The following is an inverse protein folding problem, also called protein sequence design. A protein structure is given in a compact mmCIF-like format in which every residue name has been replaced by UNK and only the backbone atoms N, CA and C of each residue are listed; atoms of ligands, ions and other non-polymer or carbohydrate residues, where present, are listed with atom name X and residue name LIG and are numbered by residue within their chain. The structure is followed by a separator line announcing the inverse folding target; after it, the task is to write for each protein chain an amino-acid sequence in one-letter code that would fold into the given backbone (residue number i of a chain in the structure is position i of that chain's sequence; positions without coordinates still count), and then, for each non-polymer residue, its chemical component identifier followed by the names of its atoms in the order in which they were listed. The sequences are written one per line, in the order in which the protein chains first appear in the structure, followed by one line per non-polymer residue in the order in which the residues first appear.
data_IF_825655927127
#
_entry.id   IF_825655927127
#
_cell.length_a   1.000
_cell.length_b   1.000
_cell.length_c   1.000
_cell.angle_alpha   90.00
_cell.angle_beta   90.00
_cell.angle_gamma   90.00
#
_symmetry.space_group_name_H-M   'P 1'
#
loop_
_entity.id
_entity.type
_entity.pdbx_description
1 polymer ?
#
# COMPACT_ATOMS: atom_id res chain seq x y z
N UNK A 1 17.10 -1.59 24.25
CA UNK A 1 18.18 -2.23 23.51
C UNK A 1 18.22 -2.81 22.23
N UNK A 2 17.48 -4.21 22.62
CA UNK A 2 17.33 -4.58 21.61
C UNK A 2 16.91 -4.39 20.14
N UNK A 3 15.60 -3.92 20.17
CA UNK A 3 14.78 -2.83 18.86
C UNK A 3 15.82 -2.07 18.44
N UNK A 4 16.26 -0.85 19.29
CA UNK A 4 17.36 -0.28 18.64
C UNK A 4 18.50 -0.79 17.61
N UNK A 5 19.09 -1.86 18.56
CA UNK A 5 20.51 -2.73 17.52
C UNK A 5 19.85 -3.32 16.51
N UNK A 6 18.76 -4.05 16.35
CA UNK A 6 17.57 -4.46 14.83
C UNK A 6 17.40 -3.19 14.01
N UNK A 7 17.27 -2.01 14.82
CA UNK A 7 16.78 -0.39 13.98
C UNK A 7 18.61 -0.30 12.91
N UNK A 8 19.43 -0.22 13.98
CA UNK A 8 20.64 -0.06 13.41
C UNK A 8 21.18 -1.49 12.14
N UNK A 9 20.85 -2.35 12.38
CA UNK A 9 20.78 -3.42 11.02
C UNK A 9 20.32 -3.10 10.03
N UNK A 10 18.75 -2.76 10.28
CA UNK A 10 17.59 -2.11 9.17
C UNK A 10 18.24 -1.43 8.43
N UNK A 11 18.59 0.21 9.32
CA UNK A 11 19.63 0.85 8.19
C UNK A 11 20.38 0.59 7.34
N UNK A 12 21.22 -0.25 8.32
CA UNK A 12 22.98 -0.83 7.70
C UNK A 12 22.32 -1.40 6.30
N UNK A 13 21.36 -2.54 6.17
CA UNK A 13 21.00 -3.24 5.16
C UNK A 13 20.37 -2.14 3.83
N UNK A 14 19.53 -0.90 4.31
CA UNK A 14 19.30 0.08 3.17
C UNK A 14 20.33 0.27 2.88
N UNK A 15 21.13 0.92 3.58
CA UNK A 15 22.25 1.96 3.38
C UNK A 15 23.05 0.79 2.50
N UNK A 16 23.38 -0.24 2.33
CA UNK A 16 23.93 -1.92 1.77
C UNK A 16 23.30 -1.40 0.17
N UNK A 17 21.80 -1.28 0.10
CA UNK A 17 21.00 -1.33 -1.20
C UNK A 17 21.91 -0.04 -1.95
N UNK A 18 21.92 1.08 -1.25
CA UNK A 18 22.09 2.56 -2.35
C UNK A 18 23.33 2.44 -2.50
N UNK A 19 24.47 1.81 -1.94
CA UNK A 19 25.70 1.68 -2.48
C UNK A 19 25.90 0.31 -3.21
N UNK A 20 25.11 -0.95 -3.35
CA UNK A 20 25.04 -1.87 -3.79
C UNK A 20 24.68 -2.03 -5.09
N UNK A 21 23.19 -0.67 -5.22
CA UNK A 21 22.22 -0.73 -6.53
C UNK A 21 22.94 0.37 -7.72
N UNK A 22 23.83 -0.02 -8.81
CA UNK A 22 23.93 0.70 -9.75
C UNK A 22 22.52 1.77 -10.06
N UNK A 23 22.88 3.23 -10.68
CA UNK A 23 22.09 3.73 -10.53
C UNK A 23 20.89 3.99 -9.65
N UNK A 24 20.84 4.16 -8.44
CA UNK A 24 19.80 4.40 -7.58
C UNK A 24 19.30 5.55 -7.30
N UNK A 25 17.96 5.56 -7.84
CA UNK A 25 16.77 6.66 -7.35
C UNK A 25 16.75 6.21 -5.88
N UNK A 26 16.65 7.46 -5.65
CA UNK A 26 15.68 7.96 -4.18
C UNK A 26 14.73 7.67 -3.97
N UNK A 27 13.96 8.01 -5.26
CA UNK A 27 12.26 8.34 -5.18
C UNK A 27 12.19 6.83 -5.96
N UNK A 28 12.35 5.77 -5.05
CA UNK A 28 11.85 4.28 -5.65
C UNK A 28 10.93 3.40 -4.92
N UNK A 29 10.95 2.26 -5.07
CA UNK A 29 9.80 1.60 -4.19
C UNK A 29 10.59 1.45 -3.12
N UNK A 30 12.10 0.86 -3.55
CA UNK A 30 12.86 0.22 -2.28
C UNK A 30 12.90 1.77 -1.36
N UNK A 31 13.30 2.97 -1.14
CA UNK A 31 13.37 3.94 -0.12
C UNK A 31 11.11 3.74 0.27
N UNK A 32 10.69 3.89 -0.62
CA UNK A 32 9.20 3.84 0.55
C UNK A 32 9.09 2.98 0.89
N UNK A 33 9.39 1.43 0.63
CA UNK A 33 9.47 0.48 1.88
C UNK A 33 10.28 -0.03 2.94
N UNK A 34 11.20 1.02 2.79
CA UNK A 34 11.92 1.24 4.09
C UNK A 34 11.28 2.18 4.55
N UNK A 35 11.19 3.20 4.24
CA UNK A 35 10.45 4.29 5.13
C UNK A 35 9.46 3.90 5.84
N UNK A 36 8.14 3.25 5.08
CA UNK A 36 6.74 2.46 5.18
C UNK A 36 6.96 1.57 6.44
N UNK A 37 7.81 0.48 6.15
CA UNK A 37 8.49 -0.22 7.45
C UNK A 37 8.88 0.09 8.28
N UNK A 38 9.53 1.21 8.11
CA UNK A 38 10.51 1.65 9.22
C UNK A 38 8.96 2.46 10.51
N UNK A 39 8.16 3.16 9.76
CA UNK A 39 7.28 3.68 10.59
C UNK A 39 6.00 2.24 11.49
N UNK A 40 5.57 1.28 10.25
CA UNK A 40 5.05 0.35 10.43
C UNK A 40 5.40 -0.70 11.93
N UNK A 41 7.02 -0.84 11.61
CA UNK A 41 7.43 -2.01 12.08
C UNK A 41 8.19 -1.84 13.53
N UNK A 42 9.06 -0.03 12.95
CA UNK A 42 10.29 0.32 14.33
C UNK A 42 9.76 0.94 14.89
N UNK A 43 9.01 2.17 14.46
CA UNK A 43 8.58 3.44 15.27
C UNK A 43 8.08 3.02 16.30
N UNK A 44 7.35 1.84 16.55
CA UNK A 44 7.05 1.86 18.38
C UNK A 44 7.78 1.34 19.05
N UNK A 45 8.54 0.02 18.51
CA UNK A 45 9.21 -1.01 19.21
C UNK A 45 10.64 -0.26 19.93
N UNK A 46 10.53 0.55 19.29
CA UNK A 46 11.99 1.37 19.30
C UNK A 46 11.95 2.84 20.02
N UNK A 47 11.08 3.61 19.76
CA UNK A 47 11.12 4.69 20.59
C UNK A 47 9.88 5.16 21.19
N UNK A 48 9.36 3.99 21.07
CA UNK A 48 7.73 4.77 22.43
C UNK A 48 7.72 3.42 23.08
N UNK A 49 7.81 2.47 22.74
CA UNK A 49 7.43 1.16 24.13
C UNK A 49 8.57 1.22 24.93
N UNK A 50 9.90 1.79 24.85
CA UNK A 50 10.90 2.06 25.99
C UNK A 50 10.17 2.95 26.91
N UNK A 51 9.58 3.81 26.53
CA UNK A 51 8.81 5.19 27.37
C UNK A 51 7.23 4.85 28.23
N UNK A 52 6.11 4.43 26.95
CA UNK A 52 4.84 4.26 27.28
C UNK A 52 4.72 2.68 26.73
N UNK A 53 4.86 1.80 27.61
CA UNK A 53 4.63 0.32 27.15
C UNK A 53 2.91 0.14 26.60
N UNK A 54 2.47 0.78 27.46
CA UNK A 54 0.82 0.87 27.25
C UNK A 54 0.01 1.62 26.47
N UNK A 55 0.82 2.40 25.72
CA UNK A 55 0.61 3.04 23.84
C UNK A 55 -0.63 2.21 23.32
N UNK A 56 0.26 0.88 23.27
CA UNK A 56 -0.76 -0.18 22.58
C UNK A 56 -1.92 -0.72 23.24
N UNK A 57 -2.41 -0.59 24.61
CA UNK A 57 -2.93 -0.60 25.38
C UNK A 57 -4.16 0.60 25.64
N UNK A 58 -4.12 1.42 23.92
CA UNK A 58 -5.17 2.82 23.85
C UNK A 58 -5.85 1.66 22.69
N UNK A 59 -5.17 0.40 22.32
CA UNK A 59 -5.49 -0.32 20.98
C UNK A 59 -6.08 -1.95 22.22
N UNK A 60 -6.33 -1.65 23.25
CA UNK A 60 -6.54 -2.91 23.74
C UNK A 60 -5.44 -3.92 24.35
N UNK A 61 -4.49 -3.54 23.54
CA UNK A 61 -3.32 -5.23 23.28
C UNK A 61 -2.30 -4.85 24.39
N UNK A 62 -2.04 -6.27 25.33
CA UNK A 62 -0.33 -6.03 25.90
C UNK A 62 0.27 -7.08 25.20
N UNK A 63 1.34 -6.74 25.00
CA UNK A 63 2.55 -7.77 24.25
C UNK A 63 3.42 -7.92 24.82
N UNK A 64 4.00 -9.36 25.43
CA UNK A 64 5.36 -9.58 25.86
C UNK A 64 6.50 -9.42 25.49
N UNK A 65 7.29 -8.56 26.05
CA UNK A 65 8.98 -8.22 25.46
C UNK A 65 9.03 -9.33 24.20
N UNK A 66 9.02 -10.67 24.67
CA UNK A 66 9.21 -11.49 23.62
C UNK A 66 8.57 -11.37 22.27
N UNK A 67 7.55 -11.56 21.82
CA UNK A 67 6.76 -11.24 20.71
C UNK A 67 7.46 -9.72 20.40
N UNK A 68 7.52 -9.02 21.03
CA UNK A 68 7.84 -7.73 20.26
C UNK A 68 9.64 -7.81 20.09
N UNK A 69 9.93 -8.79 20.74
CA UNK A 69 11.78 -8.89 19.72
C UNK A 69 11.61 -9.35 18.44
N UNK A 70 10.73 -10.72 18.87
CA UNK A 70 10.53 -11.33 17.42
C UNK A 70 10.06 -11.10 16.86
N UNK A 71 9.10 -10.30 16.13
CA UNK A 71 8.26 -9.41 15.36
C UNK A 71 9.54 -8.08 14.93
N UNK A 72 10.66 -7.44 15.79
CA UNK A 72 11.35 -6.69 15.27
C UNK A 72 12.45 -7.40 14.44
N UNK A 73 12.71 -8.85 15.06
CA UNK A 73 13.56 -9.51 14.20
C UNK A 73 12.93 -10.26 12.63
N UNK A 74 11.77 -10.48 12.68
CA UNK A 74 11.55 -11.14 11.49
C UNK A 74 10.64 -9.86 10.80
N UNK A 75 11.14 -8.54 10.95
CA UNK A 75 11.02 -7.28 9.84
C UNK A 75 12.62 -7.51 9.06
N UNK A 76 13.33 -7.15 10.30
CA UNK A 76 14.92 -7.47 9.88
C UNK A 76 14.84 -8.38 8.54
N UNK A 77 14.81 -9.33 9.13
CA UNK A 77 14.92 -10.62 8.03
C UNK A 77 14.19 -10.40 6.46
N UNK A 78 12.83 -9.88 6.97
CA UNK A 78 11.69 -9.81 5.63
C UNK A 78 12.70 -8.40 4.90
N UNK A 79 12.99 -7.76 5.22
CA UNK A 79 13.45 -6.48 4.60
C UNK A 79 15.52 -7.26 4.13
N UNK A 80 16.12 -7.65 4.47
CA UNK A 80 17.12 -8.43 4.34
C UNK A 80 17.02 -8.82 3.24
N UNK A 81 16.12 -9.96 3.11
CA UNK A 81 15.39 -10.95 1.95
C UNK A 81 15.36 -9.83 1.17
N UNK A 82 14.36 -9.29 0.85
CA UNK A 82 14.10 -8.23 -0.57
C UNK A 82 15.46 -7.59 -0.62
N UNK A 83 16.27 -7.22 0.56
CA UNK A 83 17.24 -6.40 -0.38
C UNK A 83 18.41 -6.94 -0.95
N UNK A 84 18.55 -8.48 -0.89
CA UNK A 84 19.32 -9.43 -1.22
C UNK A 84 18.44 -9.43 -2.52
N UNK A 85 17.18 -9.76 -3.22
CA UNK A 85 16.69 -9.91 -4.69
C UNK A 85 16.82 -8.25 -5.19
N UNK A 86 16.75 -7.53 -4.36
CA UNK A 86 16.71 -5.88 -5.16
C UNK A 86 17.95 -5.58 -5.34
N UNK A 87 18.79 -6.18 -4.74
CA UNK A 87 20.37 -5.59 -5.05
C UNK A 87 21.38 -6.55 -6.31
N UNK A 88 20.24 -7.09 -7.12
CA UNK A 88 21.36 -8.30 -7.83
C UNK A 88 20.61 -7.65 -9.29
N UNK A 89 21.65 -6.99 -10.25
CA UNK A 89 21.25 -6.63 -11.41
C UNK A 89 21.08 -7.81 -12.33
N UNK A 90 20.03 -7.28 -12.93
CA UNK A 90 19.25 -7.98 -14.28
C UNK A 90 19.65 -7.63 -15.20
N UNK A 91 19.39 -8.77 -15.78
CA UNK A 91 19.39 -8.96 -17.74
C UNK A 91 18.77 -7.84 -18.14
N UNK A 92 18.99 -6.50 -19.16
CA UNK A 92 17.67 -5.52 -19.67
C UNK A 92 17.66 -6.11 -20.18
N UNK A 93 15.95 -6.20 -20.40
CA UNK A 93 15.37 -6.94 -21.91
C UNK A 93 15.26 -5.57 -22.57
N UNK A 94 15.89 -5.60 -23.99
CA UNK A 94 15.89 -4.75 -25.02
C UNK A 94 14.22 -4.21 -25.43
N UNK A 95 13.44 -2.98 -25.33
CA UNK A 95 12.54 -2.65 -25.36
C UNK A 95 11.71 -2.96 -26.53
N UNK A 96 10.30 -3.50 -26.62
CA UNK A 96 9.75 -3.91 -27.72
C UNK A 96 9.20 -2.51 -27.90
N UNK A 97 9.35 -2.16 -28.90
CA UNK A 97 8.69 -0.96 -29.97
C UNK A 97 7.18 -1.13 -29.65
N UNK A 98 5.88 -0.43 -28.78
CA UNK A 98 4.93 -0.88 -28.81
C UNK A 98 3.97 0.33 -29.36
N UNK A 99 3.16 0.00 -30.54
CA UNK A 99 1.73 1.19 -31.11
C UNK A 99 0.69 1.41 -30.08
N UNK A 100 -0.02 2.26 -30.07
CA UNK A 100 -1.11 2.66 -28.97
C UNK A 100 -1.95 2.45 -29.92
N UNK A 101 -3.09 1.56 -29.64
CA UNK A 101 -4.52 1.39 -30.06
C UNK A 101 -5.07 2.47 -29.18
N UNK A 102 -5.60 3.34 -30.22
CA UNK A 102 -6.06 4.99 -29.63
C UNK A 102 -7.74 4.95 -29.19
N UNK A 103 -8.20 3.69 -29.83
CA UNK A 103 -9.85 3.46 -30.03
C UNK A 103 -9.66 2.45 -28.28
N UNK A 104 -8.91 1.50 -28.08
CA UNK A 104 -8.70 1.17 -26.78
C UNK A 104 -8.49 2.08 -25.35
N UNK A 105 -7.43 3.07 -26.10
CA UNK A 105 -7.15 4.32 -25.01
C UNK A 105 -7.98 5.12 -24.97
N UNK A 106 -9.12 5.58 -25.67
CA UNK A 106 -10.32 6.19 -25.15
C UNK A 106 -11.43 5.20 -24.88
N UNK A 107 -11.75 4.34 -25.03
CA UNK A 107 -12.43 3.25 -24.48
C UNK A 107 -12.28 3.24 -23.18
N UNK A 108 -10.90 3.44 -22.34
CA UNK A 108 -10.52 3.29 -20.94
C UNK A 108 -10.85 4.44 -20.21
N UNK A 109 -10.21 5.53 -20.95
CA UNK A 109 -10.19 6.85 -20.19
C UNK A 109 -12.41 7.25 -20.08
N UNK A 110 -12.98 6.76 -21.07
CA UNK A 110 -14.29 6.81 -21.26
C UNK A 110 -14.71 5.81 -19.69
N UNK A 111 -14.55 4.83 -19.74
CA UNK A 111 -14.37 4.48 -18.53
C UNK A 111 -14.18 4.73 -17.09
N UNK A 112 -13.02 4.98 -17.46
CA UNK A 112 -12.57 5.75 -15.79
C UNK A 112 -13.44 7.01 -15.86
N UNK A 113 -13.85 7.52 -16.73
CA UNK A 113 -14.61 9.18 -16.23
C UNK A 113 -15.96 8.15 -15.81
N UNK A 114 -16.54 7.29 -16.39
CA UNK A 114 -17.82 6.96 -15.70
C UNK A 114 -17.86 6.06 -14.78
N UNK A 115 -16.93 5.39 -14.38
CA UNK A 115 -16.33 4.94 -12.67
C UNK A 115 -16.13 6.14 -11.95
N UNK A 116 -15.69 7.17 -12.34
CA UNK A 116 -15.35 8.83 -11.39
C UNK A 116 -16.85 9.39 -11.26
N UNK A 117 -17.73 9.12 -11.92
CA UNK A 117 -18.98 9.76 -11.82
C UNK A 117 -19.84 8.67 -11.55
N UNK A 118 -19.98 7.55 -11.32
CA UNK A 118 -20.53 6.43 -10.49
C UNK A 118 -19.93 6.45 -8.98
N UNK A 119 -19.19 6.93 -9.16
CA UNK A 119 -18.16 7.20 -7.43
C UNK A 119 -18.99 8.29 -6.82
N UNK A 120 -18.74 9.22 -7.27
CA UNK A 120 -19.47 11.01 -7.18
C UNK A 120 -21.09 10.81 -6.67
N UNK A 121 -21.42 9.63 -7.48
CA UNK A 121 -23.30 9.42 -7.71
C UNK A 121 -23.60 9.10 -6.30
N UNK A 122 -22.97 7.78 -5.94
CA UNK A 122 -23.10 7.31 -4.61
C UNK A 122 -22.35 8.07 -3.46
N UNK A 123 -21.47 8.73 -3.84
CA UNK A 123 -21.02 9.27 -2.69
C UNK A 123 -21.69 10.92 -2.20
N UNK A 124 -22.69 11.51 -2.89
CA UNK A 124 -22.91 12.74 -3.39
C UNK A 124 -24.11 12.93 -2.30
N UNK A 125 -24.80 11.69 -1.94
CA UNK A 125 -26.13 11.86 -1.04
C UNK A 125 -25.88 11.63 0.72
N UNK A 126 -24.43 10.74 0.19
CA UNK A 126 -23.49 10.72 1.82
C UNK A 126 -22.94 11.76 2.38
N UNK A 127 -22.46 12.89 1.60
CA UNK A 127 -21.96 13.86 2.17
C UNK A 127 -22.26 14.24 3.11
N UNK A 128 -23.60 14.68 3.39
CA UNK A 128 -24.00 15.33 4.38
C UNK A 128 -23.84 14.63 5.61
N UNK A 129 -24.71 13.07 5.48
CA UNK A 129 -24.30 12.28 6.54
C UNK A 129 -22.65 12.05 7.35
N UNK A 130 -21.87 12.57 6.15
CA UNK A 130 -20.59 11.92 6.53
C UNK A 130 -19.81 13.40 7.24
N UNK A 131 -20.52 14.12 6.62
CA UNK A 131 -19.93 15.60 6.98
C UNK A 131 -20.52 15.71 8.67
N UNK A 132 -21.23 15.34 9.26
CA UNK A 132 -22.11 15.00 10.54
C UNK A 132 -22.02 14.13 11.11
N UNK A 133 -21.31 13.44 11.03
CA UNK A 133 -20.54 12.11 11.32
C UNK A 133 -21.22 10.90 11.33
N UNK A 134 -22.80 10.78 10.48
CA UNK A 134 -23.46 9.94 10.61
C UNK A 134 -23.06 8.41 9.89
N UNK A 135 -22.29 8.39 8.99
CA UNK A 135 -22.39 7.25 8.37
C UNK A 135 -20.90 7.10 8.00
N UNK A 136 -20.11 5.89 7.36
CA UNK A 136 -19.04 5.59 6.54
C UNK A 136 -19.28 5.28 5.11
N UNK A 137 -18.82 6.12 4.21
CA UNK A 137 -19.00 5.40 2.72
C UNK A 137 -18.11 4.90 2.32
N UNK A 138 -18.43 4.05 1.86
CA UNK A 138 -18.00 2.27 1.24
C UNK A 138 -17.40 3.32 -0.18
N UNK A 139 -16.15 3.31 -0.40
CA UNK A 139 -15.24 3.58 -1.63
C UNK A 139 -16.12 2.45 -2.98
N UNK A 140 -17.02 2.09 -3.56
CA UNK A 140 -17.37 0.99 -4.55
C UNK A 140 -16.55 1.28 -5.69
N UNK A 141 -15.31 0.55 -6.51
CA UNK A 141 -14.73 1.07 -7.23
C UNK A 141 -13.58 2.05 -7.37
N UNK A 142 -13.05 2.28 -6.48
CA UNK A 142 -11.54 3.58 -6.20
C UNK A 142 -10.52 3.08 -6.33
N UNK A 143 -10.49 1.38 -6.46
CA UNK A 143 -9.14 1.05 -6.34
C UNK A 143 -9.18 0.71 -7.92
N UNK A 144 -10.44 0.66 -8.41
CA UNK A 144 -10.35 -0.02 -10.56
C UNK A 144 -10.10 1.56 -10.76
N UNK A 145 -10.68 2.67 -10.47
CA UNK A 145 -10.54 4.33 -10.63
C UNK A 145 -8.82 4.56 -10.59
N UNK A 146 -8.56 3.74 -9.15
CA UNK A 146 -6.83 3.88 -8.90
C UNK A 146 -6.08 3.57 -10.10
N UNK A 147 -6.64 2.12 -10.43
CA UNK A 147 -5.88 1.36 -11.28
C UNK A 147 -5.83 1.56 -13.01
N UNK A 148 -6.97 2.56 -13.06
CA UNK A 148 -7.11 2.88 -14.58
C UNK A 148 -6.34 4.08 -14.98
N UNK A 149 -6.49 4.97 -13.58
CA UNK A 149 -5.66 6.28 -13.58
C UNK A 149 -4.09 6.04 -14.16
N UNK A 150 -3.37 5.40 -13.10
CA UNK A 150 -2.23 4.37 -12.95
C UNK A 150 -1.80 4.49 -14.40
N UNK A 151 -2.14 3.46 -14.98
CA UNK A 151 -2.24 2.77 -16.44
C UNK A 151 -2.39 3.93 -17.70
N UNK A 152 -3.06 5.14 -17.49
CA UNK A 152 -4.24 6.22 -18.45
C UNK A 152 -2.96 6.92 -18.73
N UNK A 153 -2.98 6.99 -17.39
CA UNK A 153 -1.56 8.75 -17.16
C UNK A 153 -0.08 7.96 -17.51
N UNK A 154 0.23 7.05 -17.15
CA UNK A 154 1.86 6.04 -17.58
C UNK A 154 1.75 5.99 -19.42
N UNK A 155 0.67 5.37 -19.86
CA UNK A 155 0.54 5.00 -21.40
C UNK A 155 0.61 7.05 -21.97
N UNK A 156 -0.10 7.45 -21.47
CA UNK A 156 -0.38 9.08 -22.03
C UNK A 156 0.65 9.70 -22.34
N UNK A 157 1.98 9.88 -20.95
CA UNK A 157 3.23 10.25 -20.24
C UNK A 157 4.34 9.38 -21.57
N UNK A 158 3.75 8.22 -21.35
CA UNK A 158 5.29 7.83 -22.38
C UNK A 158 5.18 8.35 -24.00
N UNK A 159 3.85 7.97 -24.42
CA UNK A 159 3.50 8.34 -25.77
C UNK A 159 4.19 9.76 -26.07
N UNK A 160 3.83 10.67 -24.73
CA UNK A 160 4.51 11.82 -25.32
C UNK A 160 6.02 12.17 -24.63
N UNK A 161 6.54 11.32 -24.05
CA UNK A 161 7.89 11.62 -23.37
C UNK A 161 8.89 12.69 -23.74
N UNK A 162 9.07 12.53 -25.11
CA UNK A 162 10.01 13.78 -25.70
C UNK A 162 9.17 15.04 -26.11
N UNK A 163 8.05 15.42 -26.10
CA UNK A 163 7.45 16.57 -26.02
C UNK A 163 7.34 17.57 -24.57
N UNK A 164 6.98 16.22 -23.88
CA UNK A 164 7.11 16.40 -22.06
C UNK A 164 8.49 16.91 -21.32
N UNK A 165 9.51 16.46 -22.02
CA UNK A 165 10.95 16.85 -21.35
C UNK A 165 11.60 17.72 -22.39
N UNK A 166 11.41 17.99 -23.33
CA UNK A 166 11.52 19.25 -23.69
C UNK A 166 10.86 20.22 -23.14
N UNK A 167 9.11 20.46 -22.91
CA UNK A 167 8.42 21.54 -22.44
C UNK A 167 7.70 20.99 -21.29
N UNK A 168 8.59 21.05 -20.02
CA UNK A 168 7.22 20.41 -18.79
C UNK A 168 6.11 20.52 -18.65
N UNK A 169 5.97 21.53 -19.09
CA UNK A 169 5.05 22.60 -18.47
C UNK A 169 3.43 21.96 -19.38
N UNK A 170 4.14 21.18 -20.52
CA UNK A 170 3.23 19.88 -21.36
C UNK A 170 2.64 18.92 -20.84
N UNK A 171 3.46 18.79 -19.47
CA UNK A 171 2.77 17.70 -18.64
C UNK A 171 1.39 17.63 -18.79
N UNK A 172 0.71 18.65 -18.00
CA UNK A 172 -0.33 19.36 -17.76
C UNK A 172 -0.97 19.43 -18.40
N UNK A 173 -0.92 20.08 -19.74
CA UNK A 173 -1.86 20.12 -20.78
C UNK A 173 -2.32 18.88 -21.51
N UNK A 174 -1.05 17.79 -21.68
CA UNK A 174 -1.47 16.76 -22.54
C UNK A 174 -2.31 15.96 -21.27
N UNK A 175 -1.81 15.69 -20.04
CA UNK A 175 -2.95 14.94 -19.08
C UNK A 175 -3.80 15.48 -18.11
N UNK A 176 -4.38 16.60 -18.85
CA UNK A 176 -5.04 17.52 -18.46
C UNK A 176 -6.40 16.93 -17.78
N UNK A 177 -7.17 16.21 -18.73
CA UNK A 177 -8.30 15.22 -18.04
C UNK A 177 -8.42 14.50 -16.85
N UNK A 178 -6.99 13.66 -17.32
CA UNK A 178 -6.72 12.51 -16.11
C UNK A 178 -6.07 13.34 -14.79
N UNK A 179 -5.29 14.15 -14.87
CA UNK A 179 -4.89 14.67 -14.43
C UNK A 179 -6.53 15.39 -12.88
N UNK A 180 -7.48 16.03 -13.79
CA UNK A 180 -8.71 16.73 -13.19
C UNK A 180 -9.41 15.40 -12.60
N UNK A 181 -9.70 14.41 -12.78
CA UNK A 181 -10.43 13.20 -12.35
C UNK A 181 -9.35 13.01 -11.06
N UNK A 182 -8.50 12.64 -11.26
CA UNK A 182 -7.14 12.75 -10.04
C UNK A 182 -7.50 13.14 -8.58
N UNK A 183 -7.40 14.91 -9.40
CA UNK A 183 -7.57 15.71 -8.54
C UNK A 183 -9.05 16.37 -8.10
N UNK A 184 -9.93 16.06 -8.74
CA UNK A 184 -11.66 15.89 -8.19
C UNK A 184 -11.82 15.09 -7.41
N UNK A 185 -11.00 13.38 -7.30
CA UNK A 185 -11.27 12.30 -6.57
C UNK A 185 -10.67 12.38 -5.40
N UNK A 186 -9.28 12.80 -5.46
CA UNK A 186 -8.38 12.79 -4.02
C UNK A 186 -9.01 14.19 -3.56
N UNK A 187 -9.86 15.00 -3.56
CA UNK A 187 -10.55 16.54 -2.77
C UNK A 187 -11.58 15.71 -2.20
N UNK A 188 -12.34 14.60 -2.86
CA UNK A 188 -13.51 13.72 -2.40
C UNK A 188 -12.93 13.27 -1.18
N UNK A 189 -12.26 12.11 -1.71
CA UNK A 189 -11.67 11.39 -0.73
C UNK A 189 -11.20 12.18 0.30
N UNK A 190 -10.04 13.17 0.65
CA UNK A 190 -9.70 13.44 1.60
C UNK A 190 -10.88 14.52 2.57
N UNK A 191 -11.73 15.17 1.72
CA UNK A 191 -13.10 15.41 2.91
C UNK A 191 -13.97 14.31 3.31
N UNK A 192 -13.86 13.39 2.58
CA UNK A 192 -14.45 11.95 3.51
C UNK A 192 -13.61 10.97 4.12
N UNK A 193 -12.57 12.06 4.78
CA UNK A 193 -11.44 11.31 5.88
C UNK A 193 -10.77 10.04 5.06
N UNK A 194 -10.87 9.92 3.75
CA UNK A 194 -10.15 8.54 3.61
C UNK A 194 -8.73 8.77 2.56
N UNK A 195 -7.53 8.08 3.25
CA UNK A 195 -6.36 8.53 2.96
C UNK A 195 -5.90 8.08 1.94
N UNK A 196 -6.27 6.47 2.04
CA UNK A 196 -5.60 5.74 0.70
C UNK A 196 -5.66 5.75 -0.42
N UNK A 197 -6.52 6.59 -0.94
CA UNK A 197 -6.80 6.65 -2.42
C UNK A 197 -6.25 7.82 -2.81
N UNK A 198 -5.84 8.88 -2.05
CA UNK A 198 -5.38 9.95 -1.78
C UNK A 198 -3.99 9.56 -2.03
N UNK A 199 -3.29 9.02 -1.30
CA UNK A 199 -2.42 9.02 -1.13
C UNK A 199 -1.52 8.22 -2.68
N UNK A 200 -2.59 6.93 -2.80
CA UNK A 200 -1.82 6.27 -4.08
C UNK A 200 -2.10 7.12 -5.42
N UNK A 201 -3.24 8.13 -5.21
CA UNK A 201 -2.97 9.14 -6.72
C UNK A 201 -1.93 9.93 -6.75
N UNK A 202 -1.51 10.54 -5.56
CA UNK A 202 -0.57 11.55 -5.02
C UNK A 202 0.86 11.04 -5.41
N UNK A 203 1.00 9.40 -5.16
CA UNK A 203 2.63 9.01 -5.58
C UNK A 203 2.13 8.77 -6.93
N UNK A 204 1.58 8.44 -7.36
CA UNK A 204 1.06 8.26 -9.25
C UNK A 204 1.83 9.07 -9.68
N UNK A 205 0.62 10.28 -9.35
CA UNK A 205 1.67 12.16 -9.92
C UNK A 205 2.82 12.34 -9.87
N UNK A 206 3.35 12.06 -8.70
CA UNK A 206 4.67 12.03 -8.58
C UNK A 206 5.82 11.35 -9.07
N UNK A 207 5.53 9.88 -9.12
CA UNK A 207 6.18 9.35 -9.74
C UNK A 207 6.38 9.47 -11.24
N UNK A 208 5.06 9.47 -12.29
CA UNK A 208 5.22 10.00 -13.41
C UNK A 208 5.52 11.40 -13.72
N UNK A 209 5.86 12.34 -12.85
CA UNK A 209 6.34 13.41 -12.91
C UNK A 209 7.66 13.32 -13.20
N UNK A 210 8.42 12.64 -12.13
CA UNK A 210 9.63 11.43 -11.79
C UNK A 210 10.20 11.44 -12.66
N UNK A 211 9.66 10.25 -13.25
CA UNK A 211 9.96 9.53 -14.51
C UNK A 211 10.02 10.09 -15.87
N UNK A 212 9.12 11.38 -16.16
CA UNK A 212 8.81 11.85 -17.46
C UNK A 212 9.50 13.52 -17.71
N UNK A 213 9.67 14.19 -16.16
CA UNK A 213 9.54 15.97 -16.56
C UNK A 213 10.69 15.58 -16.04
N UNK A 214 10.76 15.64 -14.66
CA UNK A 214 12.20 15.97 -14.20
C UNK A 214 12.19 15.14 -12.72
N UNK A 215 13.85 14.36 -12.37
CA UNK A 215 13.62 13.48 -11.74
C UNK A 215 13.30 14.07 -10.13
N UNK A 216 12.99 13.70 -9.04
CA UNK A 216 12.44 14.28 -7.91
C UNK A 216 13.67 14.49 -6.68
N UNK A 217 14.10 15.38 -6.73
CA UNK A 217 15.63 15.35 -5.76
C UNK A 217 15.08 15.48 -4.58
N UNK A 218 16.17 14.83 -3.44
CA UNK A 218 15.67 14.71 -1.86
C UNK A 218 15.28 16.51 -1.34
N UNK A 219 15.77 17.51 -1.73
CA UNK A 219 15.64 18.76 -1.37
C UNK A 219 13.91 19.00 -2.06
N UNK A 220 13.43 18.18 -2.75
CA UNK A 220 12.26 19.06 -3.28
C UNK A 220 11.10 17.80 -2.66
N UNK A 221 12.26 16.39 -2.12
CA UNK A 221 10.79 15.16 -1.98
C UNK A 221 10.57 15.09 -0.32
N UNK A 222 11.48 15.96 0.48
CA UNK A 222 11.36 16.23 1.96
C UNK A 222 10.01 17.60 2.40
N UNK A 223 10.33 18.48 1.62
CA UNK A 223 8.74 19.27 1.74
C UNK A 223 7.90 18.53 1.06
N UNK A 224 7.34 17.90 -0.20
CA UNK A 224 6.16 17.56 -0.15
C UNK A 224 6.15 16.52 0.44
N UNK A 225 7.22 15.66 1.59
CA UNK A 225 6.15 14.92 2.56
C UNK A 225 5.93 14.98 3.74
N UNK A 226 6.53 16.49 4.17
CA UNK A 226 5.95 17.17 4.65
C UNK A 226 4.46 17.73 5.13
N UNK A 227 4.29 18.20 3.40
CA UNK A 227 3.27 18.32 3.26
C UNK A 227 2.28 17.67 3.45
N UNK A 228 2.29 16.58 2.84
CA UNK A 228 1.85 15.14 2.96
C UNK A 228 1.57 14.93 4.46
N UNK A 229 2.13 14.99 5.56
CA UNK A 229 2.17 14.99 6.50
C UNK A 229 1.32 15.80 7.80
N UNK A 230 1.58 17.23 7.08
CA UNK A 230 1.07 18.15 7.82
C UNK A 230 -0.72 17.61 7.04
N UNK A 231 -0.77 17.84 6.24
CA UNK A 231 -2.38 16.92 5.30
C UNK A 231 -2.97 16.59 6.07
N UNK A 232 -2.62 14.96 6.20
CA UNK A 232 -2.62 14.00 7.13
C UNK A 232 -3.17 14.18 8.08
N UNK A 233 -2.57 14.83 8.64
CA UNK A 233 -2.51 15.27 10.58
C UNK A 233 -3.78 15.96 10.56
N UNK A 234 -4.08 17.58 9.44
CA UNK A 234 -5.15 17.80 9.24
C UNK A 234 -6.39 17.10 9.33
N UNK A 235 -6.36 16.29 8.18
CA UNK A 235 -7.51 15.51 7.82
C UNK A 235 -7.82 14.39 8.86
N UNK A 236 -6.78 14.22 9.50
CA UNK A 236 -6.99 13.01 11.08
C UNK A 236 -8.32 14.30 11.98
N UNK A 237 -7.68 15.28 12.24
CA UNK A 237 -8.13 16.38 13.10
C UNK A 237 -9.65 16.50 12.56
N UNK A 238 -10.03 16.71 11.64
CA UNK A 238 -10.91 16.94 10.85
C UNK A 238 -12.09 15.49 11.20
N UNK A 239 -11.60 14.86 11.21
CA UNK A 239 -12.51 13.45 11.00
C UNK A 239 -12.50 13.29 12.72
N UNK A 240 -11.40 13.77 13.30
CA UNK A 240 -11.95 13.60 15.25
C UNK A 240 -12.84 14.37 15.90
N UNK A 241 -12.61 15.70 15.31
CA UNK A 241 -14.01 17.07 15.59
C UNK A 241 -15.07 16.39 15.14
N UNK A 242 -15.25 15.86 13.75
CA UNK A 242 -16.40 15.50 13.67
C UNK A 242 -17.30 14.11 13.81
N UNK A 243 -16.52 13.37 14.83
CA UNK A 243 -16.36 11.96 15.46
C UNK A 243 -16.71 12.43 17.12
N UNK A 244 -17.27 13.64 17.25
CA UNK A 244 -17.82 14.58 18.56
C UNK A 244 -18.89 13.53 18.54
N UNK A 245 -19.96 13.74 17.75
CA UNK A 245 -21.02 12.65 17.34
C UNK A 245 -21.01 11.53 17.51
N UNK A 246 -19.48 10.83 16.99
CA UNK A 246 -19.60 9.61 17.51
C UNK A 246 -19.39 8.76 18.70
N UNK A 247 -18.93 9.30 19.54
CA UNK A 247 -18.39 8.94 21.04
C UNK A 247 -19.44 8.50 21.69
N UNK A 248 -20.87 8.32 21.26
CA UNK A 248 -21.81 7.57 21.66
C UNK A 248 -21.50 5.71 21.84
N UNK A 249 -20.88 5.92 20.47
CA UNK A 249 -20.61 4.18 20.77
C UNK A 249 -19.10 3.91 20.85
N UNK A 250 -19.60 3.71 22.18
CA UNK A 250 -17.85 2.60 23.06
C UNK A 250 -16.73 3.13 22.74
N UNK A 251 -16.29 3.06 21.53
CA UNK A 251 -14.90 3.51 20.76
C UNK A 251 -14.31 4.75 20.91
N UNK A 252 -14.67 5.98 20.80
CA UNK A 252 -13.91 7.01 21.33
C UNK A 252 -14.38 7.73 22.94
N UNK A 253 -14.76 6.81 23.73
CA UNK A 253 -14.98 6.82 25.21
C UNK A 253 -13.71 7.13 25.63
N UNK A 254 -12.61 6.36 25.33
CA UNK A 254 -11.28 6.86 25.37
C UNK A 254 -10.17 8.20 25.16
N UNK A 255 -11.14 9.41 24.70
CA UNK A 255 -10.20 10.56 24.66
C UNK A 255 -9.32 11.02 25.67
N UNK A 256 -9.53 10.24 26.89
CA UNK A 256 -8.69 10.48 27.83
C UNK A 256 -7.26 10.26 27.62
N UNK A 257 -7.11 9.79 26.90
CA UNK A 257 -5.70 9.60 26.08
C UNK A 257 -5.04 10.35 25.08
N UNK A 258 -5.53 11.91 25.61
CA UNK A 258 -4.47 12.96 24.29
C UNK A 258 -3.61 13.03 26.13
N UNK A 259 -3.85 13.08 27.13
CA UNK A 259 -2.63 12.68 28.17
C UNK A 259 -1.51 11.49 28.16
N UNK A 260 -1.68 10.83 26.74
CA UNK A 260 -0.35 9.79 26.65
C UNK A 260 0.78 10.41 26.74
N UNK A 261 1.62 9.83 27.77
CA UNK A 261 3.19 10.49 28.25
C UNK A 261 3.98 10.43 26.88
N UNK A 262 3.44 9.73 25.64
CA UNK A 262 4.27 10.53 24.22
C UNK A 262 4.21 11.54 23.36
N UNK A 263 4.75 12.26 23.59
CA UNK A 263 4.88 13.88 22.60
C UNK A 263 3.74 13.24 21.34
N UNK A 264 3.21 14.49 21.03
CA UNK A 264 2.56 14.60 20.13
C UNK A 264 2.84 14.90 18.72
N UNK A 265 4.11 14.34 18.61
CA UNK A 265 4.73 14.31 17.15
C UNK A 265 4.53 12.98 16.97
N UNK A 266 4.36 11.87 17.65
CA UNK A 266 4.18 10.50 17.35
C UNK A 266 2.37 10.38 16.87
N UNK A 267 1.69 10.77 17.32
CA UNK A 267 0.17 10.94 16.83
C UNK A 267 -0.26 11.06 15.73
N UNK A 268 0.86 11.96 14.79
CA UNK A 268 0.55 11.87 13.19
C UNK A 268 0.74 10.77 12.52
N UNK A 269 1.62 9.82 12.92
CA UNK A 269 2.16 8.44 12.81
C UNK A 269 1.03 7.09 13.26
N UNK A 270 0.76 7.71 14.45
CA UNK A 270 -0.29 6.58 15.27
C UNK A 270 -0.99 5.60 14.24
N UNK A 271 -1.79 5.96 12.82
CA UNK A 271 -2.45 5.16 12.10
C UNK A 271 -1.54 4.43 11.56
N UNK A 272 -0.13 4.54 10.96
CA UNK A 272 1.22 3.85 10.49
C UNK A 272 1.13 2.66 11.67
N UNK A 273 2.26 2.98 13.03
CA UNK A 273 2.08 2.72 14.01
C UNK A 273 1.54 1.39 14.54
N UNK A 274 0.25 1.55 14.72
CA UNK A 274 -1.11 0.96 14.92
C UNK A 274 -0.83 -0.62 14.87
N UNK A 275 -0.44 -0.77 12.95
CA UNK A 275 -0.31 -2.25 12.29
C UNK A 275 1.19 -2.79 12.82
N UNK A 276 1.26 -2.28 13.67
CA UNK A 276 2.76 -2.97 14.16
C UNK A 276 1.95 -4.14 15.17
N UNK A 277 0.76 -3.65 15.73
CA UNK A 277 0.60 -4.94 16.74
C UNK A 277 0.21 -6.48 15.81
N UNK A 278 -0.43 -6.03 14.75
CA UNK A 278 -0.98 -7.16 14.32
C UNK A 278 -0.21 -8.28 13.70
N UNK A 279 1.28 -7.48 13.43
CA UNK A 279 2.28 -8.40 13.55
C UNK A 279 2.73 -9.87 14.86
N UNK A 280 2.27 -8.80 15.87
CA UNK A 280 2.59 -9.82 17.59
C UNK A 280 1.38 -10.47 17.52
N UNK A 281 0.23 -10.47 17.33
CA UNK A 281 -1.13 -10.68 17.13
C UNK A 281 -0.88 -12.06 16.10
N UNK A 282 -0.58 -12.06 15.07
CA UNK A 282 -0.52 -12.80 14.00
C UNK A 282 0.72 -14.20 14.24
N UNK A 283 1.81 -13.50 15.60
CA UNK A 283 2.92 -14.67 15.84
C UNK A 283 1.94 -15.28 17.28
N UNK A 284 1.30 -14.70 17.57
CA UNK A 284 0.16 -15.28 18.90
C UNK A 284 -0.67 -16.16 18.43
N UNK A 285 -1.25 -16.07 17.03
CA UNK A 285 -2.25 -16.80 16.49
C UNK A 285 -0.85 -18.26 15.94
N UNK A 286 -0.28 -17.83 15.76
CA UNK A 286 0.69 -19.14 14.79
C UNK A 286 1.47 -19.82 16.32
N UNK A 287 1.64 -19.26 17.14
CA UNK A 287 2.20 -20.50 18.65
C UNK A 287 1.02 -20.50 19.39
N UNK A 288 -0.31 -20.39 18.72
CA UNK A 288 -1.40 -21.28 19.62
C UNK A 288 -2.01 -22.55 19.48
N UNK A 289 -1.99 -23.53 19.99
CA UNK A 289 -1.94 -24.92 19.90
C UNK A 289 -3.05 -25.18 19.17
N UNK A 290 -4.05 -23.99 19.22
CA UNK A 290 -5.79 -24.47 18.33
C UNK A 290 -5.44 -23.68 17.18
N UNK A 291 -4.42 -22.91 16.64
CA UNK A 291 -4.26 -22.33 15.24
C UNK A 291 -3.40 -22.75 14.46
N UNK A 292 -1.83 -22.37 14.77
CA UNK A 292 -1.28 -22.76 13.70
C UNK A 292 -0.95 -21.81 12.27
N UNK A 293 0.09 -22.91 11.45
CA UNK A 293 0.71 -21.94 10.40
C UNK A 293 -0.80 -22.19 9.42
N UNK A 294 -1.15 -21.65 8.83
CA UNK A 294 -2.35 -21.67 7.38
C UNK A 294 -1.65 -22.40 6.20
N UNK A 295 -0.78 -22.32 5.98
CA UNK A 295 0.04 -23.44 4.76
C UNK A 295 -0.13 -22.31 3.59
N UNK A 296 -0.72 -21.13 3.62
CA UNK A 296 -0.77 -20.54 2.22
C UNK A 296 -2.62 -20.37 1.97
N UNK A 297 -3.63 -21.25 2.70
CA UNK A 297 -4.94 -21.39 2.04
C UNK A 297 -5.34 -20.19 2.17
N UNK A 298 -5.39 -19.02 3.02
CA UNK A 298 -5.81 -17.76 2.54
C UNK A 298 -5.22 -16.89 1.80
N UNK A 299 -4.54 -17.57 0.83
CA UNK A 299 -4.05 -16.81 -0.37
C UNK A 299 -5.22 -17.14 -1.27
N UNK A 300 -5.92 -18.31 -1.27
CA UNK A 300 -6.81 -19.40 -2.27
C UNK A 300 -7.56 -18.00 -3.07
N UNK A 301 -8.06 -17.59 -1.63
CA UNK A 301 -9.65 -16.51 -2.83
C UNK A 301 -8.64 -15.55 -3.32
N UNK A 302 -7.52 -14.60 -2.50
CA UNK A 302 -6.66 -13.64 -3.65
C UNK A 302 -6.09 -14.19 -4.44
N UNK A 303 -5.64 -15.62 -5.23
CA UNK A 303 -5.59 -15.84 -6.40
C UNK A 303 -6.51 -16.09 -7.15
N UNK A 304 -7.72 -15.89 -6.85
CA UNK A 304 -9.05 -15.84 -7.26
C UNK A 304 -9.54 -14.52 -7.71
N UNK A 305 -8.92 -13.35 -7.30
CA UNK A 305 -9.24 -12.23 -7.13
C UNK A 305 -9.69 -11.22 -8.37
N UNK A 306 -8.66 -12.13 -9.42
CA UNK A 306 -8.78 -10.82 -10.89
C UNK A 306 -10.35 -10.73 -11.34
N UNK A 307 -10.98 -12.07 -10.94
CA UNK A 307 -12.29 -12.58 -11.68
C UNK A 307 -13.23 -12.49 -10.58
N UNK A 308 -14.49 -11.51 -10.94
CA UNK A 308 -15.35 -11.05 -9.77
C UNK A 308 -16.23 -12.31 -9.66
N UNK A 309 -16.56 -12.59 -8.10
CA UNK A 309 -17.42 -13.46 -7.81
C UNK A 309 -16.85 -14.76 -7.58
N UNK A 310 -15.94 -15.11 -8.37
CA UNK A 310 -14.68 -16.23 -7.81
C UNK A 310 -14.23 -16.59 -7.17
N UNK A 311 -13.73 -15.46 -5.84
CA UNK A 311 -13.31 -15.42 -5.09
C UNK A 311 -13.92 -16.64 -4.01
N UNK A 312 -15.30 -15.77 -3.41
CA UNK A 312 -16.48 -16.22 -2.97
C UNK A 312 -16.96 -17.88 -3.16
N UNK A 313 -17.35 -18.28 -4.79
CA UNK A 313 -17.92 -19.35 -5.44
C UNK A 313 -16.82 -20.25 -4.66
N UNK A 314 -15.30 -20.03 -5.12
CA UNK A 314 -14.23 -21.29 -4.48
C UNK A 314 -13.96 -21.42 -3.24
N UNK A 315 -14.19 -20.94 -2.19
CA UNK A 315 -13.90 -20.41 -0.79
C UNK A 315 -14.90 -21.09 -0.51
N UNK A 316 -16.04 -20.82 -0.61
CA UNK A 316 -17.61 -21.69 -0.06
C UNK A 316 -17.48 -23.06 -0.98
N UNK A 317 -17.06 -23.26 -1.81
CA UNK A 317 -16.80 -24.83 -2.66
C UNK A 317 -15.96 -25.51 -1.82
N UNK A 318 -14.77 -24.81 -1.54
CA UNK A 318 -13.78 -25.64 -1.11
C UNK A 318 -13.02 -26.09 0.46
N UNK A 319 -13.51 -24.43 1.27
CA UNK A 319 -13.51 -24.01 2.23
C UNK A 319 -14.40 -23.99 2.94
N UNK A 320 -15.69 -24.17 2.85
CA UNK A 320 -16.78 -23.82 3.29
C UNK A 320 -17.52 -22.99 3.73
N UNK A 321 -16.64 -21.67 3.43
CA UNK A 321 -16.56 -20.41 4.29
C UNK A 321 -16.86 -19.16 2.75
N UNK A 322 -17.39 -18.09 3.47
CA UNK A 322 -17.37 -16.84 2.42
C UNK A 322 -15.57 -16.31 2.44
N UNK A 323 -15.16 -16.02 1.33
CA UNK A 323 -14.06 -15.18 0.84
C UNK A 323 -13.55 -14.62 2.01
N UNK A 324 -14.04 -13.28 2.33
CA UNK A 324 -13.74 -12.58 3.58
C UNK A 324 -13.36 -13.07 4.47
N UNK A 325 -13.48 -13.98 5.42
CA UNK A 325 -13.25 -15.03 6.44
C UNK A 325 -11.69 -15.61 6.50
N UNK A 326 -11.35 -15.68 5.19
CA UNK A 326 -10.14 -15.94 4.87
C UNK A 326 -9.14 -15.65 4.75
N UNK A 327 -9.40 -13.68 4.79
CA UNK A 327 -8.06 -12.65 4.80
C UNK A 327 -7.43 -12.71 5.96
N UNK A 328 -6.42 -12.53 5.68
CA UNK A 328 -5.47 -12.45 7.27
C UNK A 328 -5.89 -11.51 8.14
N UNK A 329 -6.57 -10.52 7.31
CA UNK A 329 -7.55 -8.99 8.22
C UNK A 329 -8.35 -9.67 9.15
N UNK A 330 -8.97 -10.63 8.83
CA UNK A 330 -10.52 -11.27 9.07
C UNK A 330 -9.60 -12.17 10.41
N UNK A 331 -9.15 -12.79 10.07
CA UNK A 331 -8.63 -14.42 10.91
C UNK A 331 -7.44 -13.52 12.14
N UNK A 332 -7.00 -12.75 12.24
CA UNK A 332 -6.70 -11.62 13.02
C UNK A 332 -7.67 -10.46 13.97
N UNK A 333 -8.84 -10.45 13.28
CA UNK A 333 -9.32 -9.91 13.88
C UNK A 333 -10.68 -11.25 14.75
N UNK A 334 -10.84 -12.14 13.74
CA UNK A 334 -11.75 -13.17 14.76
C UNK A 334 -10.88 -13.89 16.08
N UNK A 335 -9.22 -14.22 15.73
CA UNK A 335 -8.60 -14.33 16.74
C UNK A 335 -8.74 -13.59 18.06
N UNK A 336 -8.87 -12.21 17.66
CA UNK A 336 -8.85 -11.13 18.57
C UNK A 336 -9.92 -11.15 19.65
N UNK A 337 -10.87 -11.47 19.22
CA UNK A 337 -12.18 -10.93 19.53
C UNK A 337 -12.89 -12.71 20.22
N UNK A 338 -12.00 -13.76 19.63
CA UNK A 338 -12.33 -15.08 20.40
C UNK A 338 -11.57 -15.67 21.22
N UNK A 339 -10.25 -15.67 20.83
CA UNK A 339 -9.22 -16.54 21.60
C UNK A 339 -8.38 -15.27 22.67
N UNK A 340 -8.16 -14.28 22.24
CA UNK A 340 -7.74 -13.04 22.95
C UNK A 340 -8.49 -12.65 23.86
N UNK A 341 -9.98 -12.72 23.94
CA UNK A 341 -10.85 -12.15 24.92
C UNK A 341 -11.46 -10.99 24.27
N UNK A 342 -11.20 -10.05 23.48
CA UNK A 342 -11.65 -9.02 23.31
C UNK A 342 -12.96 -9.09 22.39
N UNK A 343 -14.13 -9.32 22.73
CA UNK A 343 -15.49 -9.60 22.11
C UNK A 343 -16.00 -8.43 21.84
N UNK A 344 -15.67 -7.39 22.63
CA UNK A 344 -15.80 -5.73 22.28
C UNK A 344 -15.35 -5.29 21.12
N UNK A 345 -14.47 -5.85 20.85
CA UNK A 345 -13.49 -5.23 19.01
C UNK A 345 -15.30 -4.87 18.09
N UNK A 346 -15.10 -4.01 17.88
CA UNK A 346 -16.08 -3.49 16.97
C UNK A 346 -15.38 -3.25 15.46
N UNK A 347 -14.85 -3.38 14.93
CA UNK A 347 -14.10 -2.63 14.65
C UNK A 347 -12.82 -3.94 14.14
N UNK A 348 -12.49 -3.91 12.50
CA UNK A 348 -11.36 -4.94 11.95
C UNK A 348 -9.79 -4.67 12.24
N UNK A 349 -9.19 -4.96 12.44
CA UNK A 349 -7.75 -4.90 12.59
C UNK A 349 -6.78 -4.94 11.70
N UNK A 350 -7.25 -4.78 10.86
CA UNK A 350 -6.05 -4.74 9.19
C UNK A 350 -5.06 -6.07 9.19
N UNK A 351 -3.75 -5.97 8.62
CA UNK A 351 -2.85 -7.17 8.68
C UNK A 351 -1.79 -6.26 8.16
N UNK A 352 -0.57 -7.18 8.55
CA UNK A 352 0.79 -6.68 7.81
C UNK A 352 1.18 -7.74 6.90
N UNK A 353 2.02 -6.97 6.15
CA UNK A 353 2.61 -7.82 5.02
C UNK A 353 3.83 -8.91 5.70
N UNK A 354 4.51 -8.71 6.34
CA UNK A 354 5.44 -9.29 7.12
C UNK A 354 4.84 -10.99 7.94
N UNK A 355 3.96 -10.43 8.70
CA UNK A 355 2.91 -11.45 9.52
C UNK A 355 2.10 -12.21 8.62
N UNK A 356 1.27 -12.09 7.77
CA UNK A 356 0.58 -12.36 6.42
C UNK A 356 1.20 -13.31 5.75
N UNK A 357 2.51 -13.31 5.20
CA UNK A 357 3.53 -14.41 5.03
C UNK A 357 4.07 -15.23 5.99
N UNK A 358 4.30 -15.01 7.68
CA UNK A 358 4.74 -15.47 8.79
C UNK A 358 3.64 -16.90 8.86
N UNK A 359 2.89 -15.78 8.91
CA UNK A 359 1.26 -16.94 8.95
C UNK A 359 1.44 -18.27 8.05
N UNK A 360 1.47 -18.18 6.92
CA UNK A 360 1.64 -19.06 5.48
C UNK A 360 2.59 -19.83 5.54
N UNK A 361 3.82 -19.44 6.00
CA UNK A 361 4.84 -20.62 5.83
C UNK A 361 6.24 -20.52 6.69
N UNK A 362 5.60 -19.48 8.19
CA UNK A 362 6.98 -19.06 8.89
C UNK A 362 7.75 -18.68 8.02
N UNK A 363 8.89 -18.47 8.92
CA UNK A 363 10.33 -17.46 8.81
C UNK A 363 10.56 -17.95 7.40
N UNK A 364 10.89 -19.28 6.75
CA UNK A 364 11.16 -19.37 5.21
C UNK A 364 10.36 -19.14 4.49
N UNK A 365 8.78 -19.07 4.76
CA UNK A 365 8.19 -18.52 3.63
C UNK A 365 8.15 -16.86 3.57
N UNK A 366 8.75 -16.00 4.76
CA UNK A 366 9.55 -14.59 4.51
C UNK A 366 10.30 -14.55 3.81
N UNK A 367 11.52 -15.17 3.79
CA UNK A 367 12.60 -14.81 3.27
C UNK A 367 12.29 -15.10 2.04
N UNK A 368 11.79 -16.27 1.11
CA UNK A 368 11.77 -16.42 -0.08
C UNK A 368 10.50 -15.85 -0.71
N UNK A 369 9.55 -15.48 0.49
CA UNK A 369 8.56 -14.33 -0.91
C UNK A 369 9.19 -12.84 -0.65
N UNK A 370 9.98 -12.11 0.40
CA UNK A 370 10.54 -11.14 0.05
C UNK A 370 11.28 -10.72 -0.46
N UNK A 371 12.28 -11.88 -0.68
CA UNK A 371 13.44 -12.14 -2.01
C UNK A 371 13.22 -12.20 -3.20
N UNK A 372 12.21 -12.90 -3.36
CA UNK A 372 11.04 -12.88 -4.83
C UNK A 372 10.40 -11.32 -4.94
N UNK A 373 9.72 -10.70 -4.05
CA UNK A 373 9.14 -9.33 -3.96
C UNK A 373 10.75 -8.55 -4.65
N UNK A 374 11.65 -8.32 -3.97
CA UNK A 374 13.05 -7.76 -4.30
C UNK A 374 13.24 -7.99 -5.48
N UNK A 375 13.55 -9.06 -5.88
CA UNK A 375 14.47 -9.85 -6.98
C UNK A 375 12.85 -9.09 -8.33
N UNK A 376 11.37 -9.26 -8.29
CA UNK A 376 10.51 -8.86 -9.11
C UNK A 376 10.01 -7.02 -9.73
N UNK A 377 10.23 -6.25 -8.22
CA UNK A 377 10.52 -4.74 -7.83
C UNK A 377 11.81 -4.28 -8.79
N UNK A 378 12.83 -5.06 -9.04
CA UNK A 378 14.39 -4.79 -9.01
C UNK A 378 14.61 -4.70 -10.74
N UNK A 379 13.84 -6.32 -10.67
CA UNK A 379 13.07 -6.23 -12.47
C UNK A 379 12.19 -5.55 -13.38
N UNK A 380 11.15 -5.02 -12.80
CA UNK A 380 10.43 -4.31 -12.92
C UNK A 380 11.41 -2.62 -13.08
N UNK A 381 11.60 -2.52 -12.44
CA UNK A 381 12.19 -1.07 -12.11
C UNK A 381 13.62 -1.05 -12.97
N UNK A 382 14.29 -1.88 -13.47
CA UNK A 382 15.36 -1.71 -14.23
C UNK A 382 14.50 -1.63 -15.93
N UNK A 383 13.56 -2.46 -16.20
CA UNK A 383 13.30 -2.61 -17.78
C UNK A 383 12.16 -1.65 -17.93
N UNK A 384 11.45 -0.85 -16.75
CA UNK A 384 10.59 0.42 -17.36
C UNK A 384 10.72 1.19 -18.19
N UNK A 385 12.52 1.79 -17.87
CA UNK A 385 12.78 2.71 -19.10
C UNK A 385 12.24 2.51 -20.56
N UNK A 386 12.66 0.91 -20.85
CA UNK A 386 12.61 0.59 -22.46
C UNK A 386 11.53 0.26 -22.70
N UNK A 387 10.38 -0.14 -21.60
CA UNK A 387 9.24 -1.28 -22.13
C UNK A 387 8.10 -0.35 -21.09
N UNK A 388 7.00 0.27 -21.82
CA UNK A 388 5.48 0.43 -21.05
C UNK A 388 4.93 -0.26 -20.32
N UNK A 389 4.74 -1.64 -20.51
CA UNK A 389 4.27 -3.06 -20.16
C UNK A 389 5.00 -2.92 -18.56
N UNK A 390 6.36 -2.99 -19.06
CA UNK A 390 6.65 -2.95 -17.07
C UNK A 390 6.76 -1.83 -16.35
N UNK A 391 6.68 -0.76 -17.23
CA UNK A 391 6.62 0.62 -16.72
C UNK A 391 4.99 0.48 -15.60
N UNK A 392 3.99 0.35 -16.61
CA UNK A 392 2.78 0.00 -15.57
C UNK A 392 2.73 -0.79 -14.62
N UNK A 393 3.44 -1.89 -14.90
CA UNK A 393 3.40 -2.73 -13.67
C UNK A 393 3.87 -2.35 -12.35
N UNK A 394 5.25 -1.59 -12.94
CA UNK A 394 6.28 -1.47 -12.02
C UNK A 394 5.38 -0.04 -11.00
N UNK A 395 4.62 1.20 -11.84
CA UNK A 395 3.95 2.00 -11.20
C UNK A 395 2.67 1.15 -9.78
N UNK A 396 2.12 0.39 -10.39
CA UNK A 396 1.08 0.20 -9.64
C UNK A 396 1.57 -0.88 -8.73
N UNK A 397 2.76 -1.57 -8.49
CA UNK A 397 3.15 -1.65 -7.19
C UNK A 397 4.04 -0.42 -6.69
N UNK A 398 4.49 0.23 -6.92
CA UNK A 398 4.92 1.53 -6.64
C UNK A 398 3.96 2.37 -5.51
N UNK A 399 2.83 2.71 -6.33
CA UNK A 399 2.06 3.47 -5.62
C UNK A 399 1.38 2.75 -4.32
N UNK A 400 1.02 1.00 -4.60
CA UNK A 400 0.23 0.74 -3.33
C UNK A 400 1.27 0.15 -2.31
N UNK A 401 2.57 0.43 -2.17
CA UNK A 401 3.58 0.40 -1.43
C UNK A 401 3.18 0.32 -0.03
N UNK A 402 2.64 1.78 0.37
CA UNK A 402 2.06 2.10 1.81
C UNK A 402 0.98 0.85 2.41
N UNK A 403 0.13 0.68 1.96
CA UNK A 403 -0.85 0.03 1.70
C UNK A 403 -0.19 -1.49 1.90
N UNK A 404 0.67 -2.02 0.98
CA UNK A 404 1.27 -3.26 1.18
C UNK A 404 1.73 -3.43 2.40
N UNK A 405 2.51 -2.51 3.15
CA UNK A 405 2.64 -2.71 4.67
C UNK A 405 1.89 -2.80 5.62
N UNK A 406 0.62 -2.58 5.39
CA UNK A 406 -0.52 -2.50 6.19
C UNK A 406 -1.27 -3.69 5.67
N UNK A 407 -1.02 -4.38 4.88
CA UNK A 407 -2.19 -5.35 4.53
C UNK A 407 -1.65 -6.38 4.45
N UNK A 408 -2.64 -7.56 3.06
CA UNK A 408 -1.84 -8.70 3.06
C UNK A 408 -1.28 -8.57 1.40
N UNK A 409 0.48 -9.82 2.14
CA UNK A 409 1.17 -9.94 1.07
C UNK A 409 0.59 -9.45 -0.57
N UNK A 410 -0.24 -10.36 -0.94
CA UNK A 410 -0.88 -10.32 -2.21
C UNK A 410 -2.01 -9.33 -2.58
N UNK A 411 -2.34 -8.50 -1.59
CA UNK A 411 -3.25 -7.70 -2.12
C UNK A 411 -3.35 -6.34 -3.09
N UNK A 412 -1.89 -6.71 -3.21
CA UNK A 412 -1.58 -5.58 -4.90
C UNK A 412 -1.94 -6.64 -6.17
N UNK A 413 -2.34 -7.83 -5.69
CA UNK A 413 -1.98 -8.96 -7.37
C UNK A 413 -3.40 -8.57 -8.05
N UNK A 414 -4.38 -8.45 -7.50
CA UNK A 414 -5.72 -7.99 -8.46
C UNK A 414 -4.97 -7.06 -9.37
N UNK A 415 -5.04 -5.60 -8.81
CA UNK A 415 -4.49 -5.16 -9.46
C UNK A 415 -3.68 -5.11 -10.61
N UNK A 416 -2.75 -5.80 -10.62
CA UNK A 416 -1.49 -6.42 -11.12
C UNK A 416 -1.88 -6.42 -12.44
N UNK A 417 -2.73 -7.90 -11.91
CA UNK A 417 -3.43 -8.70 -13.46
C UNK A 417 -3.95 -7.66 -14.23
N UNK A 418 -5.26 -6.75 -13.66
CA UNK A 418 -6.08 -6.15 -14.60
C UNK A 418 -4.92 -4.75 -15.27
N UNK A 419 -4.23 -4.52 -14.55
CA UNK A 419 -3.40 -3.61 -15.28
C UNK A 419 -2.27 -4.25 -16.38
N UNK A 420 -2.00 -4.95 -16.13
CA UNK A 420 -1.42 -6.28 -17.69
C UNK A 420 -2.62 -6.52 -18.10
N UNK A 421 -3.53 -6.94 -18.37
CA UNK A 421 -5.08 -7.06 -19.65
C UNK A 421 -4.82 -5.62 -20.02
N UNK A 422 -5.46 -5.07 -18.96
CA UNK A 422 -5.48 -3.33 -20.22
C UNK A 422 -4.57 -2.65 -20.96
N UNK A 423 -3.10 -2.76 -20.33
CA UNK A 423 -1.97 -2.56 -20.73
C UNK A 423 -1.52 -3.21 -22.59
N UNK A 424 -1.87 -4.69 -22.33
CA UNK A 424 -1.89 -5.82 -23.50
C UNK A 424 -3.59 -5.05 -24.63
N UNK A 425 -4.60 -4.89 -23.85
CA UNK A 425 -5.19 -4.44 -25.14
C UNK A 425 -4.74 -2.90 -25.88
N UNK A 426 -4.45 -2.27 -25.03
CA UNK A 426 -3.75 -0.70 -25.46
C UNK A 426 -2.97 -0.69 -26.11
N UNK A 427 -1.62 -1.25 -26.14
CA UNK A 427 0.02 -1.68 -26.61
C UNK A 427 -0.45 -3.17 -27.52
N UNK A 428 -0.31 -2.55 -29.23
CA UNK A 428 0.33 -3.41 -29.66
C UNK A 428 1.35 -3.76 -29.98
N UNK A 429 2.20 -4.71 -30.28
CA UNK A 429 3.74 -5.12 -30.17
C UNK A 429 3.67 -4.69 -32.08
N UNK A 430 4.61 -3.47 -32.13
CA UNK A 430 4.95 -3.24 -33.41
C UNK A 430 5.65 -4.34 -34.35
N UNK A 431 5.50 -5.42 -35.38
CA UNK A 431 6.39 -6.92 -35.54
C UNK A 431 7.47 -6.02 -36.67
N UNK A 432 6.89 -4.45 -36.65
CA UNK A 432 8.55 -4.03 -38.03
C UNK A 432 9.74 -4.28 -37.21
N UNK A 433 10.13 -3.82 -36.11
CA UNK A 433 11.32 -4.18 -35.34
C UNK A 433 12.04 -5.10 -35.00
N UNK A 434 11.56 -6.34 -35.36
CA UNK A 434 12.03 -7.51 -34.85
C UNK A 434 13.15 -8.15 -36.33
N UNK A 435 13.47 -7.03 -36.82
CA UNK A 435 14.53 -7.50 -37.89
C UNK A 435 15.65 -6.34 -38.08
N UNK A 436 16.18 -6.77 -37.33
CA UNK A 436 18.15 -6.22 -37.40
C UNK A 436 18.71 -7.12 -36.18
#
# INVERSE_FOLDING_TARGET
SFCVCMLAIFCFIFLKIIVKTRNYKIFSYATLFFATLFFVNFAYPVFIYPTDPTFILQFRYSFSPEYINRGTVLCVVAFAAFAEGFSRDRKIIHGREYSININAYNFFLALACLVFLYNVYIIYPQIGAVIYGDARVPFQGGSLLSMLSCVLLMINSYRNRRKIYDRPFLFLKINWLILSIIGLYVAITLMLGSREYALTLFLLVAFVFSNFVRPIRLKTLLPLLLIGVISMYYVSQIRNASGETYASSGLLKNRDYQDSRVSGYWNMFTDLMVNNRNLYVGMQYVDDDNRGYTYGYHYIPTLFAPVPFLPDFVSRSFLGEPAVKFTSQEMLTDYTRTDLGHSDLDYELGSNCVVDVYMAFGVIGVIVLFGLLGYGIRFLEQNSPGNIKYACLYIILFTSVVFFCRGSFFGFYRNLIWAYLICSVILRVNRRSVSI
#
